data_IF_469509626453
#
_entry.id   IF_469509626453
#
_cell.length_a   1.000
_cell.length_b   1.000
_cell.length_c   1.000
_cell.angle_alpha   90.00
_cell.angle_beta   90.00
_cell.angle_gamma   90.00
#
_symmetry.space_group_name_H-M   'P 1'
#
loop_
_entity.id
_entity.type
_entity.pdbx_description
1 polymer ?
#
# COMPACT_ATOMS: atom_id res chain seq x y z
N UNK A 1 24.34 8.31 22.40
CA UNK A 1 23.73 7.43 21.90
C UNK A 1 22.56 6.81 22.13
N UNK A 2 21.34 6.82 21.88
CA UNK A 2 19.62 6.45 22.21
C UNK A 2 20.36 4.79 21.72
N UNK A 3 20.27 3.90 22.59
CA UNK A 3 20.60 2.31 22.17
C UNK A 3 19.21 1.41 21.98
N UNK A 4 18.95 1.40 20.94
CA UNK A 4 17.52 1.12 20.13
C UNK A 4 17.70 -0.53 20.08
N UNK A 5 17.03 -1.22 20.95
CA UNK A 5 17.11 -2.64 21.06
C UNK A 5 15.85 -3.22 19.87
N UNK A 6 14.40 -2.28 20.27
CA UNK A 6 13.28 -3.25 20.01
C UNK A 6 12.54 -1.83 19.11
N UNK A 7 11.52 -2.06 18.06
CA UNK A 7 10.28 -0.59 17.85
C UNK A 7 9.68 -1.60 17.72
N UNK A 8 8.08 -0.75 18.14
CA UNK A 8 6.82 -1.59 17.61
C UNK A 8 6.18 0.01 17.05
N UNK A 9 5.49 -0.23 15.41
CA UNK A 9 4.86 0.76 14.65
C UNK A 9 3.74 0.40 14.33
N UNK A 10 2.91 1.37 14.00
CA UNK A 10 1.50 1.36 13.71
C UNK A 10 1.55 2.31 12.75
N UNK A 11 0.74 1.50 11.08
CA UNK A 11 0.58 3.02 10.27
C UNK A 11 -1.13 2.76 9.22
N UNK A 12 -1.02 4.05 9.12
CA UNK A 12 -1.91 4.11 8.19
C UNK A 12 -1.88 4.30 6.38
N UNK A 13 -2.59 4.43 5.08
CA UNK A 13 -1.93 4.58 4.07
C UNK A 13 -3.34 4.08 3.59
N UNK A 14 -2.58 3.77 1.83
CA UNK A 14 -3.24 3.44 1.02
C UNK A 14 -2.54 3.01 -0.01
N UNK A 15 -3.15 1.62 -0.66
CA UNK A 15 -2.06 0.74 -1.49
C UNK A 15 -2.99 0.87 -3.38
N UNK A 16 -2.39 1.18 -4.52
CA UNK A 16 -2.77 0.66 -5.53
C UNK A 16 -2.31 0.11 -6.50
N UNK A 17 -2.97 -0.19 -7.08
CA UNK A 17 -2.50 -1.32 -8.31
C UNK A 17 -2.03 -0.71 -9.55
N UNK A 18 -0.98 -1.23 -10.22
CA UNK A 18 -0.53 -1.12 -11.60
C UNK A 18 -1.59 -1.05 -12.56
N UNK A 19 -1.73 -0.13 -13.92
CA UNK A 19 -2.42 -0.26 -14.69
C UNK A 19 -2.60 -1.82 -15.63
N UNK A 20 -3.37 -2.58 -15.93
CA UNK A 20 -4.05 -3.48 -16.71
C UNK A 20 -3.54 -2.95 -17.96
N UNK A 21 -2.72 -4.10 -18.98
CA UNK A 21 -2.88 -4.26 -19.85
C UNK A 21 -4.08 -3.82 -20.86
N UNK A 22 -4.35 -3.14 -21.41
CA UNK A 22 -5.71 -2.87 -22.19
C UNK A 22 -5.59 -3.41 -24.12
N UNK A 23 -6.86 -4.31 -24.03
CA UNK A 23 -6.60 -4.81 -25.63
C UNK A 23 -8.08 -4.36 -25.93
N UNK A 24 -8.45 -4.23 -27.59
CA UNK A 24 -10.10 -3.75 -27.99
C UNK A 24 -10.09 -2.37 -28.00
N UNK A 25 -11.41 -1.88 -28.23
CA UNK A 25 -11.96 -1.16 -27.85
C UNK A 25 -12.07 -0.21 -26.56
N UNK A 26 -11.98 1.27 -26.12
CA UNK A 26 -11.54 1.19 -25.35
C UNK A 26 -12.71 1.86 -24.35
N UNK A 27 -12.76 1.64 -22.98
CA UNK A 27 -14.40 1.76 -22.67
C UNK A 27 -13.51 2.67 -21.03
N UNK A 28 -14.41 3.78 -21.27
CA UNK A 28 -13.31 5.20 -20.48
C UNK A 28 -13.38 4.96 -19.08
N UNK A 29 -14.88 3.88 -18.85
CA UNK A 29 -14.89 4.25 -17.22
C UNK A 29 -14.04 2.96 -15.96
N UNK A 30 -13.34 2.36 -17.18
CA UNK A 30 -13.06 1.21 -16.63
C UNK A 30 -11.03 0.82 -16.59
N UNK A 31 -10.78 1.89 -16.40
CA UNK A 31 -8.88 2.06 -16.32
C UNK A 31 -9.02 1.17 -15.21
N UNK A 32 -8.03 0.34 -15.01
CA UNK A 32 -7.29 -0.50 -14.13
C UNK A 32 -6.44 -0.20 -13.56
N UNK A 33 -5.81 0.24 -12.64
CA UNK A 33 -4.82 0.67 -11.77
C UNK A 33 -4.68 2.36 -11.64
N UNK A 34 -6.03 2.94 -12.08
CA UNK A 34 -5.75 4.57 -11.87
C UNK A 34 -5.57 4.63 -10.22
N UNK A 35 -5.38 6.15 -10.32
CA UNK A 35 -5.34 6.26 -8.41
C UNK A 35 -6.70 6.51 -7.88
N UNK A 36 -7.70 6.31 -8.52
CA UNK A 36 -8.79 6.13 -8.57
C UNK A 36 -9.53 4.75 -7.26
N UNK A 37 -8.59 4.35 -7.33
CA UNK A 37 -8.85 2.74 -7.02
C UNK A 37 -7.69 2.39 -5.80
N UNK A 38 -7.58 3.75 -5.01
CA UNK A 38 -6.68 3.38 -4.21
C UNK A 38 -7.66 2.91 -2.95
N UNK A 39 -7.48 1.71 -1.90
CA UNK A 39 -7.75 0.98 -0.85
C UNK A 39 -6.84 1.36 0.56
N UNK A 40 -7.48 1.39 0.85
CA UNK A 40 -6.69 1.68 2.72
C UNK A 40 -6.13 0.82 3.13
N UNK A 41 -4.99 1.12 3.82
CA UNK A 41 -3.83 -0.19 4.54
C UNK A 41 -3.44 0.49 5.67
N UNK A 42 -3.61 -0.39 6.75
CA UNK A 42 -2.90 -0.90 7.74
C UNK A 42 -2.16 -1.82 8.16
N UNK A 43 -0.99 -1.24 9.13
CA UNK A 43 0.04 -2.39 9.14
C UNK A 43 0.31 -1.94 11.07
N UNK A 44 0.68 -3.04 11.44
CA UNK A 44 1.57 -2.94 12.57
C UNK A 44 2.65 -4.12 12.73
N UNK A 45 3.61 -3.77 12.97
CA UNK A 45 5.04 -4.02 13.02
C UNK A 45 5.64 -4.28 14.12
N UNK A 46 6.18 -5.06 14.57
CA UNK A 46 7.73 -4.80 15.32
C UNK A 46 8.73 -5.26 14.40
N UNK A 47 9.94 -4.48 15.54
CA UNK A 47 11.08 -4.00 14.58
C UNK A 47 12.66 -4.23 15.61
N UNK A 48 13.28 -5.17 15.43
CA UNK A 48 14.42 -5.91 15.79
C UNK A 48 15.83 -5.18 15.77
N UNK A 49 16.24 -3.94 16.31
CA UNK A 49 17.74 -3.78 15.31
C UNK A 49 18.68 -4.71 16.10
N UNK A 50 19.38 -4.89 14.78
CA UNK A 50 20.68 -5.99 14.91
C UNK A 50 22.00 -5.31 15.93
N UNK A 51 22.68 -6.04 16.38
CA UNK A 51 23.33 -4.79 17.57
C UNK A 51 24.89 -4.48 16.35
N UNK A 52 25.09 -3.21 16.85
CA UNK A 52 26.49 -2.92 16.16
C UNK A 52 26.42 -3.03 14.15
N UNK A 53 24.98 -2.83 13.88
CA UNK A 53 24.75 -2.80 12.54
C UNK A 53 24.06 -1.68 12.34
N UNK A 54 23.64 -1.33 11.05
CA UNK A 54 22.65 -0.78 10.63
C UNK A 54 21.56 -1.46 9.93
N UNK A 55 21.24 -2.32 10.40
CA UNK A 55 20.16 -3.09 9.58
C UNK A 55 19.32 -3.92 10.92
N UNK A 56 17.77 -3.66 10.71
CA UNK A 56 16.77 -4.29 11.64
C UNK A 56 15.94 -5.27 10.59
N UNK A 57 15.45 -6.15 10.97
CA UNK A 57 14.47 -7.01 11.40
C UNK A 57 12.75 -7.07 11.22
N UNK A 58 11.72 -6.60 10.69
CA UNK A 58 11.26 -6.22 10.73
C UNK A 58 9.64 -7.21 10.79
N UNK A 59 8.94 -7.50 11.36
CA UNK A 59 8.08 -8.49 11.15
C UNK A 59 6.20 -7.88 12.04
N UNK A 60 5.46 -8.11 11.03
CA UNK A 60 4.02 -8.24 11.69
C UNK A 60 2.71 -8.26 10.87
N UNK A 61 1.58 -7.54 11.18
CA UNK A 61 0.53 -7.64 10.03
C UNK A 61 0.28 -6.58 9.51
N UNK A 62 -0.19 -6.99 8.13
CA UNK A 62 -0.80 -5.71 7.38
C UNK A 62 -2.35 -6.21 6.97
N UNK A 63 -3.19 -5.50 6.84
CA UNK A 63 -4.61 -5.46 6.68
C UNK A 63 -4.55 -4.45 5.44
N UNK A 64 -5.29 -4.89 3.89
CA UNK A 64 -5.45 -4.01 3.16
C UNK A 64 -6.71 -4.23 1.92
N UNK A 65 -7.35 -3.20 1.78
CA UNK A 65 -8.78 -3.22 1.42
C UNK A 65 -7.94 -3.10 -0.18
N UNK A 66 -8.74 -3.88 -1.20
CA UNK A 66 -8.05 -3.62 -2.50
C UNK A 66 -9.22 -3.22 -3.36
N UNK A 67 -8.93 -2.32 -3.56
CA UNK A 67 -10.85 -1.88 -4.76
C UNK A 67 -10.09 -1.56 -5.85
N UNK A 68 -11.19 -2.27 -6.57
CA UNK A 68 -11.34 -2.17 -8.50
C UNK A 68 -12.63 -1.49 -8.75
N UNK A 69 -12.57 -0.96 -10.00
CA UNK A 69 -13.69 -0.64 -10.90
C UNK A 69 -14.19 0.58 -9.42
N UNK A 70 -13.64 1.44 -9.74
CA UNK A 70 -13.73 2.68 -8.95
C UNK A 70 -14.85 2.57 -7.67
N UNK A 71 -14.83 1.56 -6.89
CA UNK A 71 -14.72 0.89 -5.32
C UNK A 71 -16.18 0.07 -5.54
N UNK A 72 -15.95 -0.34 -7.08
CA UNK A 72 -17.95 -1.10 -7.16
C UNK A 72 -17.47 -2.79 -6.95
N UNK A 73 -15.92 -3.10 -6.67
CA UNK A 73 -15.25 -4.15 -6.01
C UNK A 73 -14.28 -3.78 -5.01
N UNK A 74 -14.60 -4.31 -4.06
CA UNK A 74 -13.76 -4.34 -2.81
C UNK A 74 -13.53 -5.86 -2.20
N UNK A 75 -12.33 -6.18 -1.71
CA UNK A 75 -11.48 -7.20 -1.14
C UNK A 75 -10.86 -7.14 -0.17
N UNK A 76 -11.26 -7.41 0.43
CA UNK A 76 -9.83 -7.74 1.57
C UNK A 76 -8.66 -8.83 1.58
N UNK A 77 -7.81 -7.98 2.12
CA UNK A 77 -6.72 -8.78 1.79
C UNK A 77 -5.43 -8.77 3.79
N UNK A 78 -5.63 -9.60 4.67
CA UNK A 78 -4.93 -10.12 5.59
C UNK A 78 -3.73 -10.86 5.64
N UNK A 79 -2.33 -9.98 6.12
CA UNK A 79 -1.30 -10.30 5.60
C UNK A 79 -0.17 -10.15 6.68
N UNK A 80 0.57 -11.62 6.77
CA UNK A 80 1.92 -11.42 7.70
C UNK A 80 3.02 -10.41 6.40
N UNK A 81 3.52 -9.74 7.11
CA UNK A 81 4.78 -9.65 6.69
C UNK A 81 5.86 -9.91 7.64
N UNK A 82 7.57 -9.97 6.91
CA UNK A 82 8.58 -10.08 7.17
C UNK A 82 9.76 -9.45 6.52
N UNK A 83 10.54 -8.45 7.37
CA UNK A 83 11.17 -7.45 6.26
C UNK A 83 12.60 -7.49 6.93
N UNK A 84 13.64 -6.40 6.24
CA UNK A 84 14.87 -6.20 6.64
C UNK A 84 14.72 -4.63 5.78
N UNK A 85 15.49 -3.24 7.28
CA UNK A 85 15.65 -2.63 7.20
C UNK A 85 17.04 -2.13 6.61
N UNK A 86 17.64 -1.21 6.38
CA UNK A 86 18.56 -0.47 6.31
C UNK A 86 19.01 0.80 6.55
N UNK A 87 19.18 1.01 7.62
CA UNK A 87 19.37 2.99 7.86
C UNK A 87 20.67 3.76 7.37
N UNK A 88 20.61 4.51 6.42
CA UNK A 88 21.66 5.59 5.88
C UNK A 88 22.42 5.93 6.68
N UNK A 89 21.28 6.94 8.15
CA UNK A 89 22.02 7.58 8.54
C UNK A 89 22.61 7.27 10.31
N UNK A 90 23.57 8.24 10.26
CA UNK A 90 24.13 8.58 11.93
C UNK A 90 22.50 7.72 12.75
N UNK A 91 22.35 7.12 13.95
CA UNK A 91 21.62 6.81 14.63
C UNK A 91 20.83 8.36 15.83
N UNK A 92 21.73 9.02 15.86
CA UNK A 92 21.93 10.42 16.36
C UNK A 92 21.10 11.46 15.35
N UNK A 93 20.96 11.25 14.62
CA UNK A 93 20.13 12.19 13.67
C UNK A 93 18.24 11.77 13.68
N UNK A 94 17.74 13.25 13.71
CA UNK A 94 15.98 13.65 13.42
C UNK A 94 15.84 12.68 12.57
N UNK A 95 16.38 12.83 11.49
CA UNK A 95 15.45 11.85 10.27
C UNK A 95 16.51 10.91 10.18
N UNK A 96 16.03 9.56 9.83
CA UNK A 96 16.91 8.22 9.74
C UNK A 96 16.01 7.62 8.23
N UNK A 97 16.77 8.09 7.00
CA UNK A 97 15.91 7.60 5.77
C UNK A 97 17.00 6.01 6.23
N UNK A 98 15.90 4.96 5.60
CA UNK A 98 15.87 3.40 5.11
C UNK A 98 15.20 2.94 3.89
N UNK A 99 15.98 2.13 3.78
CA UNK A 99 15.63 1.18 2.49
C UNK A 99 15.53 -0.33 3.16
N UNK A 100 14.84 -1.35 2.26
CA UNK A 100 15.07 -2.21 2.74
C UNK A 100 13.92 -3.36 1.44
N UNK A 101 13.51 -4.85 1.98
CA UNK A 101 13.18 -5.60 1.48
C UNK A 101 11.90 -6.20 2.16
N UNK A 102 10.63 -5.99 2.16
CA UNK A 102 9.52 -6.85 2.04
C UNK A 102 8.77 -7.78 1.62
N UNK A 103 8.60 -8.92 2.42
CA UNK A 103 8.05 -10.32 1.98
C UNK A 103 6.25 -10.20 2.85
N UNK A 104 5.42 -10.76 2.48
CA UNK A 104 4.31 -10.39 2.83
C UNK A 104 3.23 -11.96 1.90
N UNK A 105 3.31 -12.91 3.05
CA UNK A 105 1.71 -13.89 3.09
C UNK A 105 0.60 -13.19 2.90
N UNK A 106 -0.67 -13.62 2.62
CA UNK A 106 -1.67 -13.20 2.81
C UNK A 106 -2.35 -14.88 3.16
N UNK A 107 -3.17 -14.91 3.99
CA UNK A 107 -3.88 -16.03 4.44
C UNK A 107 -4.88 -15.95 4.13
N UNK A 108 -5.86 -15.19 3.28
CA UNK A 108 -6.97 -15.14 2.65
C UNK A 108 -6.92 -14.31 1.55
N UNK A 109 -6.19 -14.73 0.65
CA UNK A 109 -6.16 -14.47 -0.56
C UNK A 109 -7.24 -15.61 -1.60
N UNK A 110 -7.92 -14.62 -2.36
CA UNK A 110 -9.53 -14.83 -2.62
C UNK A 110 -9.54 -14.69 -4.19
N UNK A 111 -10.30 -15.96 -4.25
CA UNK A 111 -10.17 -15.68 -6.20
C UNK A 111 -11.63 -15.90 -6.63
N UNK A 112 -12.10 -14.73 -7.02
CA UNK A 112 -13.01 -13.86 -7.10
C UNK A 112 -13.87 -13.46 -8.29
N UNK A 113 -15.07 -13.91 -9.21
CA UNK A 113 -15.63 -13.69 -10.09
C UNK A 113 -16.48 -12.46 -9.99
N UNK A 114 -16.15 -11.87 -10.65
CA UNK A 114 -17.28 -10.04 -10.59
C UNK A 114 -18.29 -10.43 -12.07
N UNK A 115 -19.18 -9.55 -11.94
CA UNK A 115 -20.50 -9.02 -12.99
C UNK A 115 -20.09 -7.39 -12.53
N UNK A 116 -20.20 -6.78 -13.25
CA UNK A 116 -20.67 -5.63 -13.06
C UNK A 116 -21.75 -4.86 -14.42
N UNK A 117 -22.35 -4.05 -14.44
CA UNK A 117 -23.01 -3.31 -15.70
C UNK A 117 -23.54 -1.80 -15.03
N UNK A 118 -22.82 -0.44 -16.51
CA UNK A 118 -22.54 0.50 -16.08
C UNK A 118 -23.52 1.01 -17.32
N UNK A 119 -23.80 2.16 -17.05
CA UNK A 119 -24.48 3.34 -18.12
C UNK A 119 -23.47 5.19 -18.08
N UNK A 120 -22.47 4.95 -19.55
CA UNK A 120 -22.01 6.40 -19.13
C UNK A 120 -22.82 7.12 -20.17
N UNK A 121 -23.53 8.35 -19.74
CA UNK A 121 -24.28 9.34 -20.61
C UNK A 121 -23.22 10.38 -20.97
N UNK A 122 -23.39 10.53 -22.50
CA UNK A 122 -22.08 11.85 -23.00
C UNK A 122 -23.18 12.40 -23.70
N UNK A 123 -22.71 14.07 -24.15
CA UNK A 123 -22.95 14.74 -24.57
C UNK A 123 -23.91 16.06 -24.02
N UNK A 124 -23.55 17.44 -24.12
CA UNK A 124 -23.71 18.26 -24.06
C UNK A 124 -25.16 18.65 -24.81
N UNK A 125 -24.95 18.12 -25.79
CA UNK A 125 -26.16 18.60 -26.83
C UNK A 125 -26.82 16.96 -27.73
N UNK A 126 -27.06 16.25 -26.98
CA UNK A 126 -27.83 14.98 -27.76
C UNK A 126 -27.27 13.93 -26.50
N UNK A 127 -28.34 13.74 -25.44
CA UNK A 127 -27.95 12.66 -24.52
C UNK A 127 -27.83 11.44 -24.97
N UNK A 128 -26.41 10.61 -25.38
CA UNK A 128 -26.44 9.34 -26.00
C UNK A 128 -25.83 8.45 -24.54
N UNK A 129 -26.66 7.64 -24.22
CA UNK A 129 -26.87 6.83 -22.79
C UNK A 129 -26.02 5.27 -23.50
N UNK A 130 -24.69 4.79 -23.03
CA UNK A 130 -24.33 3.44 -23.64
C UNK A 130 -24.46 2.83 -22.23
N UNK A 131 -25.30 1.45 -22.18
CA UNK A 131 -24.64 0.59 -21.75
C UNK A 131 -23.48 -0.63 -21.85
N UNK A 132 -22.80 -0.45 -21.01
CA UNK A 132 -21.66 -1.45 -20.65
C UNK A 132 -22.00 -2.36 -19.46
N UNK A 133 -21.63 -3.72 -20.09
CA UNK A 133 -21.80 -5.17 -18.99
C UNK A 133 -20.18 -5.62 -19.01
N UNK A 134 -19.70 -5.89 -17.88
CA UNK A 134 -18.37 -6.20 -17.65
C UNK A 134 -18.83 -7.40 -16.86
N UNK A 135 -17.54 -8.32 -16.94
CA UNK A 135 -17.59 -9.74 -16.30
C UNK A 135 -15.97 -10.18 -16.07
N UNK A 136 -15.29 -10.40 -14.87
CA UNK A 136 -13.98 -11.10 -14.85
C UNK A 136 -13.63 -11.33 -14.10
N UNK A 137 -12.82 -12.11 -13.85
CA UNK A 137 -11.95 -12.82 -12.17
C UNK A 137 -10.86 -12.01 -12.08
N UNK A 138 -10.38 -12.02 -10.63
CA UNK A 138 -9.72 -11.49 -9.71
C UNK A 138 -8.80 -12.76 -9.32
N UNK A 139 -7.72 -13.04 -9.14
CA UNK A 139 -6.58 -13.64 -8.43
C UNK A 139 -5.84 -12.23 -7.18
N UNK A 140 -6.57 -12.63 -6.05
CA UNK A 140 -5.24 -11.71 -5.21
C UNK A 140 -4.19 -12.78 -4.88
N UNK A 141 -3.10 -12.18 -4.46
CA UNK A 141 -1.68 -12.40 -4.42
C UNK A 141 -1.26 -13.33 -3.43
N UNK A 142 -0.93 -14.38 -3.09
CA UNK A 142 -0.92 -15.15 -1.93
C UNK A 142 0.01 -14.76 -1.31
N UNK A 143 1.24 -14.67 -1.98
CA UNK A 143 2.73 -13.97 -1.72
C UNK A 143 3.19 -12.76 -2.36
N UNK A 144 3.54 -11.95 -2.05
CA UNK A 144 4.45 -10.41 -2.06
C UNK A 144 6.00 -10.56 -1.85
N UNK A 145 6.16 -10.09 -2.47
CA UNK A 145 7.60 -9.06 -2.51
C UNK A 145 7.71 -7.99 -3.23
N UNK A 146 9.10 -7.32 -2.58
CA UNK A 146 9.44 -6.00 -3.15
C UNK A 146 10.14 -4.63 -1.98
N UNK A 147 10.92 -4.38 -2.80
CA UNK A 147 11.88 -2.76 -2.22
C UNK A 147 10.86 -1.50 -1.75
N UNK A 148 11.37 -1.39 -0.55
CA UNK A 148 10.68 -0.92 0.49
C UNK A 148 11.64 0.78 1.02
N UNK A 149 11.23 1.77 0.94
CA UNK A 149 11.79 2.91 0.95
C UNK A 149 11.24 3.65 2.26
N UNK A 150 11.70 4.57 3.22
CA UNK A 150 11.25 5.73 4.21
C UNK A 150 12.20 6.27 4.77
N UNK A 151 11.75 6.94 5.95
CA UNK A 151 12.12 8.27 7.15
C UNK A 151 11.23 7.92 8.53
N UNK A 152 11.89 7.62 8.99
CA UNK A 152 11.48 7.85 10.77
C UNK A 152 12.14 9.71 10.85
N UNK A 153 11.21 10.11 11.42
CA UNK A 153 11.37 11.55 11.71
C UNK A 153 11.21 11.49 13.36
N UNK A 154 12.01 11.79 14.45
CA UNK A 154 12.20 11.53 15.44
C UNK A 154 11.85 12.78 15.87
N UNK A 155 10.37 12.78 16.83
CA UNK A 155 10.19 13.78 17.45
C UNK A 155 10.71 14.05 18.42
N UNK A 156 10.91 12.80 19.48
CA UNK A 156 11.23 12.85 20.58
C UNK A 156 12.62 11.14 20.56
N UNK A 157 13.35 11.51 21.54
CA UNK A 157 14.24 10.05 21.32
C UNK A 157 14.04 8.66 21.05
N UNK A 158 12.67 8.38 21.35
CA UNK A 158 12.17 7.03 21.05
C UNK A 158 10.95 7.29 20.45
N UNK A 159 10.26 8.40 20.14
CA UNK A 159 9.20 8.28 19.18
C UNK A 159 9.48 9.03 17.95
N UNK A 160 8.66 8.66 17.16
CA UNK A 160 9.24 9.01 15.67
C UNK A 160 7.85 8.58 14.90
N UNK A 161 7.50 10.02 13.61
CA UNK A 161 6.85 9.43 12.74
C UNK A 161 7.60 9.01 11.49
N UNK A 162 6.90 7.81 11.04
CA UNK A 162 7.64 6.99 10.22
C UNK A 162 6.53 7.11 8.87
N UNK A 163 7.71 7.65 7.76
CA UNK A 163 6.33 7.48 6.36
C UNK A 163 7.56 6.53 5.43
N UNK A 164 6.25 5.81 4.68
CA UNK A 164 7.33 4.19 3.97
C UNK A 164 6.54 4.52 2.80
N UNK A 165 6.86 4.09 1.73
CA UNK A 165 6.47 4.02 0.02
C UNK A 165 7.16 2.38 -0.11
N UNK A 166 6.49 1.42 -0.47
CA UNK A 166 6.75 0.16 -1.33
C UNK A 166 6.15 -0.29 -2.08
N UNK A 167 6.69 -1.02 -3.25
CA UNK A 167 6.27 -1.93 -3.96
C UNK A 167 6.65 -2.74 -4.45
N UNK A 168 5.25 -3.91 -4.25
CA UNK A 168 4.99 -5.35 -4.16
C UNK A 168 4.84 -5.88 -4.98
N UNK A 169 5.80 -6.75 -5.36
CA UNK A 169 5.57 -7.87 -6.86
C UNK A 169 4.34 -8.46 -6.21
N UNK A 170 2.90 -8.81 -6.92
CA UNK A 170 1.88 -9.79 -6.85
C UNK A 170 2.36 -11.07 -7.11
N UNK A 171 2.79 -12.17 -6.68
CA UNK A 171 2.90 -13.67 -7.24
C UNK A 171 1.91 -14.20 -7.82
N UNK A 172 2.03 -15.42 -8.76
CA UNK A 172 0.83 -16.08 -9.18
C UNK A 172 -0.97 -15.33 -9.11
N UNK A 173 -0.41 -14.06 -8.83
CA UNK A 173 -1.66 -12.90 -9.24
C UNK A 173 -2.08 -12.48 -10.42
N UNK A 174 -3.26 -12.73 -10.91
CA UNK A 174 -4.00 -12.22 -11.99
C UNK A 174 -5.48 -11.54 -12.25
N UNK A 175 -5.60 -10.30 -12.81
CA UNK A 175 -7.04 -9.96 -13.74
C UNK A 175 -7.19 -9.86 -14.69
N UNK A 176 -8.48 -10.42 -14.93
CA UNK A 176 -8.98 -10.20 -16.38
C UNK A 176 -10.35 -10.02 -16.29
N UNK A 177 -10.84 -8.95 -16.99
CA UNK A 177 -11.76 -8.13 -17.45
C UNK A 177 -11.94 -8.10 -18.70
N UNK A 178 -13.58 -8.50 -19.38
CA UNK A 178 -13.62 -8.02 -20.43
C UNK A 178 -15.29 -7.20 -20.07
N UNK A 179 -15.34 -6.21 -21.10
CA UNK A 179 -16.23 -5.39 -20.84
C UNK A 179 -17.12 -5.43 -22.44
N UNK A 180 -18.06 -4.90 -22.67
CA UNK A 180 -19.10 -5.00 -23.99
C UNK A 180 -19.98 -4.20 -23.62
N UNK A 181 -20.05 -3.36 -24.64
CA UNK A 181 -21.03 -2.06 -24.82
C UNK A 181 -22.60 -2.93 -26.02
N UNK A 182 -23.65 -3.00 -24.74
CA UNK A 182 -24.82 -3.48 -25.51
C UNK A 182 -25.52 -3.30 -26.83
N UNK A 183 -25.93 -3.82 -27.45
CA UNK A 183 -25.67 -4.18 -28.59
C UNK A 183 -25.15 -3.55 -29.97
N UNK A 184 -23.77 -3.37 -29.37
CA UNK A 184 -22.00 -3.22 -30.33
C UNK A 184 -21.28 -4.84 -30.42
N UNK A 185 -20.94 -4.90 -31.20
CA UNK A 185 -19.44 -5.15 -31.11
C UNK A 185 -18.29 -5.30 -30.22
N UNK A 186 -18.41 -3.80 -29.68
CA UNK A 186 -17.31 -3.39 -29.07
C UNK A 186 -17.29 -3.61 -28.07
N UNK A 187 -15.85 -4.54 -27.67
CA UNK A 187 -15.48 -5.46 -26.73
C UNK A 187 -14.41 -4.91 -26.11
N UNK A 188 -13.92 -4.60 -24.93
CA UNK A 188 -12.81 -4.07 -24.17
C UNK A 188 -12.41 -5.47 -23.64
N UNK A 189 -11.01 -6.15 -23.26
CA UNK A 189 -9.87 -6.75 -22.81
C UNK A 189 -8.77 -5.99 -21.86
N UNK A 190 -8.67 -6.10 -20.31
CA UNK A 190 -7.76 -5.84 -19.76
C UNK A 190 -7.64 -7.31 -18.66
N UNK A 191 -6.35 -7.08 -18.57
CA UNK A 191 -5.54 -7.96 -18.36
C UNK A 191 -4.31 -7.64 -17.55
N UNK A 192 -3.80 -8.24 -16.47
CA UNK A 192 -2.63 -7.73 -15.80
C UNK A 192 -2.44 -8.48 -14.30
N UNK A 193 -1.13 -8.78 -13.78
CA UNK A 193 -0.93 -8.76 -12.74
C UNK A 193 -1.14 -7.84 -11.47
N UNK A 194 -1.26 -8.75 -10.40
CA UNK A 194 -1.51 -7.44 -9.59
C UNK A 194 -0.32 -6.85 -8.45
N UNK A 195 0.59 -6.14 -9.55
CA UNK A 195 1.97 -5.46 -8.46
C UNK A 195 1.06 -4.08 -8.00
N UNK A 196 1.41 -3.94 -7.00
CA UNK A 196 0.76 -2.24 -6.51
C UNK A 196 2.47 -1.90 -5.75
N UNK A 197 1.65 -0.61 -5.77
CA UNK A 197 2.03 0.59 -4.39
C UNK A 197 1.33 0.40 -3.31
N UNK A 198 2.09 0.74 -2.85
CA UNK A 198 1.57 1.25 -0.73
C UNK A 198 2.48 2.40 -0.94
N UNK A 199 1.88 3.55 0.22
CA UNK A 199 2.38 4.74 0.43
C UNK A 199 1.38 4.51 1.88
N UNK A 200 2.44 5.04 3.04
CA UNK A 200 1.84 4.89 4.76
C UNK A 200 2.57 5.91 5.63
N UNK A 201 1.61 6.30 6.32
CA UNK A 201 2.07 6.71 7.74
C UNK A 201 1.88 6.64 8.90
N UNK A 202 2.85 6.56 9.79
CA UNK A 202 2.58 5.46 11.18
C UNK A 202 3.48 6.55 12.17
N UNK A 203 3.09 6.02 13.24
CA UNK A 203 4.34 6.29 14.64
C UNK A 203 5.00 5.15 15.06
N UNK A 204 6.18 5.23 15.47
CA UNK A 204 6.77 4.08 15.96
C UNK A 204 7.60 4.59 17.17
N UNK A 205 7.73 3.34 17.78
CA UNK A 205 8.13 3.70 19.08
C UNK A 205 9.43 2.73 19.62
N UNK A 206 9.89 3.32 19.85
CA UNK A 206 11.39 2.42 20.38
C UNK A 206 11.55 1.99 22.05
N UNK A 207 12.32 1.27 22.05
CA UNK A 207 12.71 0.66 22.99
C UNK A 207 14.19 -0.13 23.28
N UNK A 208 14.87 0.56 24.48
CA UNK A 208 14.56 0.73 25.97
C UNK A 208 13.80 1.96 26.09
N UNK A 209 12.42 2.37 26.74
CA UNK A 209 11.85 3.66 26.32
C UNK A 209 12.38 4.29 27.80
N UNK A 210 13.25 5.49 27.41
CA UNK A 210 13.59 6.31 28.00
C UNK A 210 13.57 7.78 27.91
N UNK A 211 13.21 8.58 28.70
CA UNK A 211 12.74 9.95 28.60
C UNK A 211 13.93 10.79 29.50
N UNK A 212 14.28 11.27 28.36
CA UNK A 212 15.47 12.59 28.68
C UNK A 212 14.88 13.60 29.11
N UNK A 213 15.94 14.46 29.73
CA UNK A 213 15.81 15.61 30.29
C UNK A 213 15.61 16.50 28.82
N UNK A 214 16.27 16.22 27.73
CA UNK A 214 16.42 16.88 26.77
C UNK A 214 14.95 16.82 25.89
N UNK A 215 14.34 15.79 26.21
CA UNK A 215 13.14 15.46 25.53
C UNK A 215 11.68 16.51 26.40
N UNK A 216 11.88 16.93 27.06
CA UNK A 216 11.12 17.79 27.98
C UNK A 216 11.36 19.37 27.46
N UNK A 217 12.48 19.13 27.35
CA UNK A 217 12.90 21.25 26.62
C UNK A 217 12.92 20.97 25.22
N UNK A 218 12.84 20.60 24.54
CA UNK A 218 12.60 20.03 22.72
C UNK A 218 11.12 20.44 22.67
N UNK A 219 10.54 19.67 23.79
CA UNK A 219 8.52 19.80 23.82
C UNK A 219 8.22 21.38 23.60
N UNK A 220 8.68 21.97 24.95
CA UNK A 220 8.42 23.03 25.45
C UNK A 220 8.65 24.14 24.89
N UNK A 221 9.79 24.11 24.01
CA UNK A 221 10.31 24.88 22.93
C UNK A 221 9.75 25.16 21.13
N UNK A 222 9.07 23.49 20.75
CA UNK A 222 8.67 23.52 19.96
C UNK A 222 7.19 24.13 20.32
N UNK A 223 6.71 24.18 21.42
CA UNK A 223 5.20 24.44 21.63
C UNK A 223 4.99 25.97 21.94
N UNK A 224 5.38 26.34 22.40
CA UNK A 224 5.89 27.63 22.60
C UNK A 224 7.06 29.21 22.14
N UNK A 225 7.37 28.99 21.28
CA UNK A 225 8.45 29.29 20.29
C UNK A 225 7.82 29.45 19.29
#
# INVERSE_FOLDING_TARGET
DVERVWAIDAHIGGGFYQNAHHTGAEVPKYHFGSTQNIGMLTKFHAEYYLPNTNFSLKAGYEHEEVTFLKGEAAYDMNQLMLGGRWYVAPTDWWVQPYMGLDMLCAFDAEHSAFSTSTSITTGSMGTKTYEYEGYGKIRLPRFSAGPVVGADFYLFSNIAVQVEYSYRLGFDSHYRATYMEKGSSNTSYNHGQLHRHAVSVGLKINFPFTFTANDGRSLWDGLFE
#
